data_IF_513283645866
#
_entry.id   IF_513283645866
#
_cell.length_a   1.000
_cell.length_b   1.000
_cell.length_c   1.000
_cell.angle_alpha   90.00
_cell.angle_beta   90.00
_cell.angle_gamma   90.00
#
_symmetry.space_group_name_H-M   'P 1'
#
loop_
_entity.id
_entity.type
_entity.pdbx_description
1 polymer ?
#
# COMPACT_ATOMS: atom_id res chain seq x y z
N UNK A 1 3.98 79.49 -19.10
CA UNK A 1 3.56 78.78 -18.62
C UNK A 1 4.09 78.95 -17.22
N UNK A 2 2.87 78.71 -16.14
CA UNK A 2 3.16 79.38 -14.62
C UNK A 2 4.32 78.25 -14.25
N UNK A 3 5.07 78.53 -13.19
CA UNK A 3 6.14 77.25 -12.27
C UNK A 3 4.46 76.54 -10.97
N UNK A 4 4.09 77.40 -11.13
CA UNK A 4 3.40 76.96 -9.45
C UNK A 4 2.47 75.97 -10.13
N UNK A 5 1.67 76.13 -11.37
CA UNK A 5 0.65 74.89 -11.99
C UNK A 5 1.80 73.63 -11.98
N UNK A 6 2.62 73.99 -12.63
CA UNK A 6 3.66 72.87 -12.86
C UNK A 6 4.03 71.88 -11.52
N UNK A 7 3.53 72.38 -10.42
CA UNK A 7 4.08 71.99 -9.25
C UNK A 7 2.83 70.98 -8.47
N UNK A 8 1.79 72.12 -9.33
CA UNK A 8 0.26 71.73 -8.84
C UNK A 8 -0.26 70.14 -9.37
N UNK A 9 0.04 70.28 -10.87
CA UNK A 9 0.25 69.04 -11.40
C UNK A 9 0.96 67.92 -10.76
N UNK A 10 2.12 68.38 -10.76
CA UNK A 10 3.20 66.99 -9.89
C UNK A 10 2.54 66.49 -8.35
N UNK A 11 2.06 67.35 -7.47
CA UNK A 11 1.68 67.06 -6.16
C UNK A 11 0.36 65.90 -6.56
N UNK A 12 -0.65 66.54 -7.78
CA UNK A 12 -1.28 65.71 -7.93
C UNK A 12 -1.45 64.19 -8.56
N UNK A 13 -0.19 64.36 -9.60
CA UNK A 13 0.21 63.19 -10.13
C UNK A 13 0.64 61.99 -9.33
N UNK A 14 1.46 62.78 -7.71
CA UNK A 14 1.96 61.50 -6.74
C UNK A 14 0.87 61.24 -5.99
N UNK A 15 -0.08 62.29 -5.79
CA UNK A 15 -1.28 61.47 -4.79
C UNK A 15 -2.42 60.83 -5.23
N UNK A 16 -2.14 60.34 -6.91
CA UNK A 16 -2.95 59.18 -7.61
C UNK A 16 -2.29 58.15 -7.56
N UNK A 17 -0.91 57.65 -7.08
CA UNK A 17 -0.05 56.74 -7.05
C UNK A 17 -0.36 55.79 -6.00
N UNK A 18 -1.03 56.73 -4.85
CA UNK A 18 -1.17 55.64 -3.90
C UNK A 18 -2.21 55.37 -3.28
N UNK A 19 -3.26 55.14 -4.40
CA UNK A 19 -4.26 54.46 -4.33
C UNK A 19 -4.42 53.11 -5.00
N UNK A 20 -3.44 53.04 -5.03
CA UNK A 20 -3.65 51.30 -6.05
C UNK A 20 -3.07 50.03 -5.36
N UNK A 21 -3.55 49.58 -3.90
CA UNK A 21 -3.20 48.75 -3.73
C UNK A 21 -3.94 48.19 -2.36
N UNK A 22 -5.22 48.39 -2.57
CA UNK A 22 -6.00 47.46 -1.30
C UNK A 22 -7.27 47.12 -2.08
N UNK A 23 -7.02 45.92 -3.02
CA UNK A 23 -8.02 45.01 -3.40
C UNK A 23 -7.55 43.46 -2.87
N UNK A 24 -7.57 43.50 -1.63
CA UNK A 24 -7.32 42.44 -0.76
C UNK A 24 -8.49 41.09 -0.74
N UNK A 25 -8.61 40.52 -1.79
CA UNK A 25 -10.15 39.50 -2.02
C UNK A 25 -8.85 38.88 -1.42
N UNK A 26 -8.29 38.77 -0.25
CA UNK A 26 -7.82 37.40 0.87
C UNK A 26 -9.01 36.79 0.75
N UNK A 27 -9.55 35.76 -0.28
CA UNK A 27 -10.57 34.77 0.40
C UNK A 27 -10.03 33.84 1.20
N UNK A 28 -10.23 34.10 2.43
CA UNK A 28 -10.41 33.44 3.82
C UNK A 28 -10.83 32.25 4.02
N UNK A 29 -9.66 31.03 3.70
CA UNK A 29 -9.71 29.91 3.62
C UNK A 29 -10.22 29.54 5.07
N UNK A 30 -11.51 29.84 5.82
CA UNK A 30 -11.66 29.23 7.07
C UNK A 30 -11.30 28.49 6.89
N UNK A 31 -10.80 28.04 8.30
CA UNK A 31 -10.20 26.77 8.67
C UNK A 31 -11.17 25.98 9.48
N UNK A 32 -12.67 26.32 8.74
CA UNK A 32 -13.69 25.36 9.28
C UNK A 32 -13.66 24.19 8.75
N UNK A 33 -13.04 23.46 7.18
CA UNK A 33 -12.95 22.79 6.06
C UNK A 33 -12.48 21.39 6.99
N UNK A 34 -11.68 21.62 8.35
CA UNK A 34 -10.95 20.30 8.60
C UNK A 34 -11.42 20.20 10.16
N UNK A 35 -12.41 20.71 10.81
CA UNK A 35 -13.00 20.35 12.08
C UNK A 35 -14.66 19.18 11.72
N UNK A 36 -14.80 18.05 11.33
CA UNK A 36 -15.51 17.15 11.40
C UNK A 36 -14.97 15.68 11.46
N UNK A 37 -14.20 15.75 13.06
CA UNK A 37 -13.97 14.11 13.32
C UNK A 37 -14.76 13.15 13.13
N UNK A 38 -16.47 13.29 13.32
CA UNK A 38 -17.40 12.66 12.38
C UNK A 38 -17.55 12.67 10.97
N UNK A 39 -16.88 13.43 10.11
CA UNK A 39 -16.78 12.86 8.57
C UNK A 39 -15.47 12.43 8.37
N UNK A 40 -14.88 12.23 8.91
CA UNK A 40 -13.51 10.98 8.28
C UNK A 40 -13.72 10.04 9.14
N UNK A 41 -14.65 9.88 10.21
CA UNK A 41 -15.09 8.13 10.79
C UNK A 41 -16.10 7.81 10.15
N UNK A 42 -17.00 8.71 9.48
CA UNK A 42 -18.18 8.22 8.43
C UNK A 42 -17.79 7.90 6.44
N UNK A 43 -16.47 9.25 6.54
CA UNK A 43 -15.95 8.17 5.40
C UNK A 43 -15.42 7.03 5.49
N UNK A 44 -14.80 6.36 6.57
CA UNK A 44 -13.59 5.41 6.85
C UNK A 44 -15.25 4.09 6.69
N UNK A 45 -15.98 4.27 7.14
CA UNK A 45 -17.14 3.32 7.16
C UNK A 45 -17.59 2.58 5.73
N UNK A 46 -17.25 3.97 4.70
CA UNK A 46 -17.70 3.23 3.31
C UNK A 46 -16.52 3.30 2.09
N UNK A 47 -15.74 3.01 3.19
CA UNK A 47 -14.41 2.49 2.11
C UNK A 47 -14.85 1.33 1.70
N UNK A 48 -15.22 0.37 0.66
CA UNK A 48 -14.68 -1.01 0.01
C UNK A 48 -13.90 -0.98 0.10
N UNK A 49 -12.79 -1.72 0.94
CA UNK A 49 -11.85 -2.67 0.98
C UNK A 49 -11.44 -4.35 0.72
N UNK A 50 -10.80 -4.50 0.20
CA UNK A 50 -11.05 -6.16 0.61
C UNK A 50 -9.62 -6.25 1.80
N UNK A 51 -9.67 -7.39 2.89
CA UNK A 51 -9.30 -7.59 3.79
C UNK A 51 -8.55 -9.21 3.85
N UNK A 52 -7.29 -9.31 3.64
CA UNK A 52 -6.83 -10.55 3.59
C UNK A 52 -6.70 -11.35 5.63
N UNK A 53 -7.36 -12.14 5.33
CA UNK A 53 -7.12 -13.63 6.58
C UNK A 53 -6.45 -14.46 6.36
N UNK A 54 -5.30 -14.90 7.11
CA UNK A 54 -4.39 -15.99 6.85
C UNK A 54 -4.91 -16.68 7.85
N UNK A 55 -4.91 -17.86 8.23
CA UNK A 55 -4.82 -18.87 9.49
C UNK A 55 -3.25 -18.80 9.76
N UNK A 56 -2.32 -19.43 8.56
CA UNK A 56 -1.10 -19.80 9.42
C UNK A 56 -0.08 -19.17 8.09
N UNK A 57 0.79 -18.48 8.52
CA UNK A 57 1.61 -17.36 7.48
C UNK A 57 2.56 -18.04 7.61
N UNK A 58 3.31 -19.28 7.90
CA UNK A 58 4.58 -19.91 7.74
C UNK A 58 4.52 -21.91 8.05
N UNK A 59 4.80 -22.12 7.18
CA UNK A 59 5.00 -23.74 7.53
C UNK A 59 6.28 -24.31 7.44
N UNK A 60 6.47 -24.93 8.90
CA UNK A 60 7.51 -25.77 8.75
C UNK A 60 7.43 -27.07 8.22
N UNK A 61 8.97 -27.64 7.51
CA UNK A 61 8.65 -29.20 6.63
C UNK A 61 10.02 -29.67 8.03
N UNK A 62 10.24 -29.39 8.81
CA UNK A 62 11.21 -30.18 9.71
C UNK A 62 12.37 -30.67 8.84
N UNK A 63 12.62 -31.88 8.50
CA UNK A 63 13.58 -31.93 7.97
C UNK A 63 13.73 -33.02 6.81
N UNK A 64 14.51 -32.28 6.02
CA UNK A 64 14.24 -32.81 4.32
C UNK A 64 15.31 -32.77 3.77
N UNK A 65 16.14 -33.93 2.95
CA UNK A 65 17.82 -33.87 2.30
C UNK A 65 17.67 -33.35 1.08
N UNK A 66 19.05 -33.65 0.84
CA UNK A 66 19.45 -32.88 -0.15
C UNK A 66 18.45 -33.24 -1.70
N UNK A 67 18.53 -32.51 -2.61
CA UNK A 67 17.35 -32.88 -3.53
C UNK A 67 16.58 -33.40 -3.72
N UNK A 68 16.05 -33.20 -2.24
CA UNK A 68 14.05 -33.06 -2.02
C UNK A 68 13.06 -31.85 -2.46
N UNK A 69 12.17 -32.71 -2.74
CA UNK A 69 11.06 -31.47 -2.82
C UNK A 69 9.53 -31.20 -1.82
N UNK A 70 9.43 -30.36 -1.17
CA UNK A 70 8.09 -30.37 -0.38
C UNK A 70 7.27 -29.32 -1.16
N UNK A 71 5.86 -30.01 -0.89
CA UNK A 71 4.85 -28.77 -1.52
C UNK A 71 3.97 -28.76 -0.26
N UNK A 72 3.90 -27.15 -0.37
CA UNK A 72 2.52 -26.77 0.58
C UNK A 72 1.36 -26.09 0.27
N UNK A 73 0.05 -25.45 0.60
CA UNK A 73 -0.87 -24.63 0.83
C UNK A 73 -0.65 -23.85 1.44
N UNK A 74 -0.91 -22.69 1.57
CA UNK A 74 -1.47 -21.75 2.39
C UNK A 74 -2.46 -20.88 1.99
N UNK A 75 -3.93 -21.11 2.99
CA UNK A 75 -5.08 -20.66 2.53
C UNK A 75 -5.20 -19.05 2.95
N UNK A 76 -5.64 -18.57 1.85
CA UNK A 76 -5.90 -17.08 2.54
C UNK A 76 -7.79 -16.72 2.08
N UNK A 77 -8.03 -15.77 3.05
CA UNK A 77 -9.89 -15.18 3.18
C UNK A 77 -9.87 -14.11 2.90
N UNK A 78 -10.73 -13.79 1.79
CA UNK A 78 -10.92 -12.31 1.85
C UNK A 78 -12.15 -11.82 2.96
N UNK A 79 -11.78 -11.02 4.17
CA UNK A 79 -12.81 -11.02 4.85
C UNK A 79 -13.16 -9.54 4.89
N UNK A 80 -12.77 -8.93 3.91
CA UNK A 80 -13.42 -7.41 3.52
C UNK A 80 -14.78 -7.73 3.13
N UNK A 81 -15.01 -6.15 2.32
CA UNK A 81 -16.19 -5.92 1.57
C UNK A 81 -16.13 -5.49 0.09
N UNK A 82 -14.79 -5.91 -0.44
CA UNK A 82 -14.73 -5.92 -1.40
C UNK A 82 -13.69 -6.87 -2.48
N UNK A 83 -14.45 -7.42 -3.65
CA UNK A 83 -13.00 -8.10 -3.98
C UNK A 83 -11.61 -8.41 -3.98
N UNK A 84 -10.97 -9.09 -3.31
CA UNK A 84 -9.61 -9.03 -3.42
C UNK A 84 -8.71 -9.65 -4.80
N UNK A 85 -7.97 -9.22 -5.27
CA UNK A 85 -6.82 -9.29 -6.10
C UNK A 85 -5.69 -9.45 -5.68
N UNK A 86 -5.09 -10.63 -5.95
CA UNK A 86 -3.13 -10.97 -6.02
C UNK A 86 -2.84 -10.51 -7.22
N UNK A 87 -2.10 -9.83 -7.62
CA UNK A 87 -1.35 -8.80 -8.42
C UNK A 87 0.35 -9.78 -8.80
N UNK A 88 0.87 -10.30 -7.56
CA UNK A 88 1.82 -10.78 -7.72
C UNK A 88 2.19 -11.62 -6.14
N UNK A 89 2.99 -13.09 -6.56
CA UNK A 89 3.59 -13.57 -5.31
C UNK A 89 5.26 -13.74 -6.28
N UNK A 90 6.10 -13.48 -5.22
CA UNK A 90 7.36 -13.52 -5.38
C UNK A 90 7.88 -14.37 -3.84
N UNK A 91 8.83 -15.27 -4.97
CA UNK A 91 9.68 -16.05 -3.32
C UNK A 91 10.96 -15.37 -3.14
N UNK A 92 11.74 -15.58 -2.28
CA UNK A 92 13.04 -14.96 -1.70
C UNK A 92 14.26 -15.73 -2.32
N UNK A 93 14.06 -16.70 -3.06
CA UNK A 93 14.72 -17.42 -3.87
C UNK A 93 13.92 -18.40 -4.76
N UNK A 94 14.78 -18.64 -6.48
CA UNK A 94 14.32 -19.57 -7.30
C UNK A 94 14.26 -21.03 -7.21
N UNK A 95 14.49 -21.17 -6.00
CA UNK A 95 14.31 -22.65 -5.11
C UNK A 95 13.31 -23.06 -4.47
N UNK A 96 12.38 -22.22 -4.61
CA UNK A 96 10.85 -21.67 -4.15
C UNK A 96 10.07 -21.17 -5.25
N UNK A 97 8.66 -21.67 -5.33
CA UNK A 97 7.69 -21.75 -7.08
C UNK A 97 6.46 -21.63 -6.15
N UNK A 98 6.04 -20.36 -6.37
CA UNK A 98 4.88 -20.25 -5.93
C UNK A 98 3.59 -20.01 -6.73
N UNK A 99 2.31 -20.75 -7.15
CA UNK A 99 1.72 -20.92 -7.70
C UNK A 99 -0.12 -20.22 -6.95
N UNK A 100 -0.28 -19.66 -7.55
CA UNK A 100 -1.65 -18.69 -7.13
C UNK A 100 -3.05 -18.52 -8.22
N UNK A 101 -3.83 -18.18 -8.07
CA UNK A 101 -5.36 -17.92 -8.64
C UNK A 101 -4.55 -16.00 -9.28
N UNK A 102 -5.06 -16.47 -10.01
CA UNK A 102 -5.25 -14.89 -11.14
C UNK A 102 -6.78 -14.24 -10.99
N UNK A 103 -7.79 -14.71 -10.52
CA UNK A 103 -9.17 -14.06 -10.75
C UNK A 103 -9.26 -13.39 -9.40
N UNK A 104 -10.69 -12.96 -9.38
CA UNK A 104 -10.58 -12.04 -7.81
C UNK A 104 -11.48 -12.87 -7.31
N UNK A 105 -10.82 -13.06 -5.62
CA UNK A 105 -11.41 -13.75 -4.66
C UNK A 105 -12.28 -12.54 -3.91
N UNK A 106 -13.81 -13.33 -4.25
CA UNK A 106 -14.87 -12.72 -3.72
C UNK A 106 -15.28 -12.16 -2.15
N UNK A 107 -16.00 -11.41 -1.66
CA UNK A 107 -16.02 -11.36 0.10
C UNK A 107 -16.33 -12.93 0.47
N UNK A 108 -15.69 -13.39 1.29
CA UNK A 108 -16.45 -14.34 1.88
C UNK A 108 -15.21 -15.08 1.34
N UNK A 109 -14.83 -15.20 0.55
CA UNK A 109 -14.20 -16.49 -0.52
C UNK A 109 -12.85 -16.84 -0.16
N UNK A 110 -12.25 -17.78 -0.71
CA UNK A 110 -11.04 -18.35 -0.26
C UNK A 110 -10.10 -19.26 -1.34
N UNK A 111 -8.66 -18.53 -1.15
CA UNK A 111 -7.50 -19.01 -2.27
C UNK A 111 -6.96 -19.80 -1.55
N UNK A 112 -5.90 -20.91 -2.54
CA UNK A 112 -4.88 -21.30 -1.99
C UNK A 112 -3.69 -20.74 -2.75
N UNK A 113 -2.58 -20.72 -1.75
CA UNK A 113 -1.54 -20.44 -2.49
C UNK A 113 -0.67 -21.73 -2.36
N UNK A 114 -0.12 -22.46 -3.47
CA UNK A 114 0.94 -23.15 -3.42
C UNK A 114 2.32 -22.93 -3.94
N UNK A 115 2.80 -23.56 -2.67
CA UNK A 115 4.45 -23.48 -2.40
C UNK A 115 5.38 -24.58 -3.03
N UNK A 116 5.81 -25.02 -3.69
CA UNK A 116 6.62 -26.52 -3.98
C UNK A 116 8.23 -25.29 -3.71
N UNK A 117 8.74 -25.78 -2.59
CA UNK A 117 10.47 -25.90 -2.20
C UNK A 117 11.25 -26.53 -2.65
N UNK A 118 12.40 -26.47 -3.45
CA UNK A 118 13.41 -27.90 -3.88
C UNK A 118 14.76 -27.33 -3.21
N UNK A 119 15.13 -28.45 -2.36
CA UNK A 119 15.76 -27.82 -1.27
C UNK A 119 17.61 -28.41 -1.94
N UNK A 120 17.96 -28.70 -3.36
CA UNK A 120 18.99 -28.76 -3.96
C UNK A 120 19.86 -28.94 -3.21
N UNK A 121 21.08 -28.42 -3.30
CA UNK A 121 22.55 -28.67 -2.78
C UNK A 121 22.25 -27.50 -1.21
N UNK A 122 21.35 -27.69 -0.76
CA UNK A 122 21.63 -26.13 0.24
C UNK A 122 21.54 -27.88 1.44
N UNK A 123 21.92 -26.71 2.89
CA UNK A 123 22.55 -27.44 3.85
C UNK A 123 21.64 -26.60 4.85
N UNK A 124 21.58 -27.22 5.93
CA UNK A 124 21.33 -26.54 7.01
C UNK A 124 19.94 -25.74 7.47
N UNK A 125 19.63 -24.75 7.97
CA UNK A 125 18.46 -24.26 8.64
C UNK A 125 18.33 -23.17 7.33
N UNK A 126 17.01 -23.60 6.91
CA UNK A 126 16.36 -23.10 6.02
C UNK A 126 15.38 -21.69 6.43
N UNK A 127 14.95 -20.05 5.62
CA UNK A 127 14.09 -19.96 5.98
C UNK A 127 13.71 -19.13 4.83
N UNK A 128 12.44 -19.60 3.89
CA UNK A 128 12.16 -19.15 3.06
C UNK A 128 11.25 -18.13 3.11
N UNK A 129 11.06 -16.93 2.69
CA UNK A 129 9.97 -16.27 2.50
C UNK A 129 9.06 -15.86 1.24
N UNK A 130 7.99 -15.95 1.58
CA UNK A 130 6.86 -15.45 0.12
C UNK A 130 6.01 -14.22 -0.08
N UNK A 131 6.27 -13.19 -0.65
CA UNK A 131 5.43 -12.11 -0.54
C UNK A 131 4.44 -12.00 -1.59
N UNK A 132 3.33 -11.69 -1.03
CA UNK A 132 1.78 -12.03 -1.89
C UNK A 132 2.04 -9.71 -2.27
N UNK A 133 1.57 -9.28 -2.87
CA UNK A 133 1.41 -8.05 -3.30
C UNK A 133 -0.04 -8.45 -4.44
N UNK A 134 -1.13 -7.51 -3.55
CA UNK A 134 -2.45 -7.50 -3.32
C UNK A 134 -2.85 -6.12 -3.51
N UNK A 135 -4.26 -5.74 -3.69
CA UNK A 135 -5.41 -4.54 -3.61
C UNK A 135 -6.04 -4.67 -2.10
N UNK A 136 -5.34 -5.06 -1.17
CA UNK A 136 -5.78 -4.90 0.10
C UNK A 136 -4.64 -3.68 0.76
N UNK A 137 -5.35 -3.92 2.09
CA UNK A 137 -4.37 -3.01 2.80
C UNK A 137 -4.13 -3.46 4.72
N UNK A 138 -2.79 -3.69 4.55
CA UNK A 138 -1.95 -3.48 3.81
C UNK A 138 -1.81 -4.29 2.99
N UNK A 139 -0.90 -3.68 1.48
CA UNK A 139 -1.31 -3.92 -0.10
C UNK A 139 0.10 -5.34 0.12
N UNK A 140 0.66 -5.67 0.79
CA UNK A 140 1.58 -6.62 1.22
C UNK A 140 1.48 -8.15 2.18
N UNK A 141 1.76 -9.04 2.02
CA UNK A 141 1.83 -9.92 3.08
C UNK A 141 2.94 -11.02 2.63
N UNK A 142 3.31 -11.27 4.02
CA UNK A 142 4.59 -12.08 3.54
C UNK A 142 4.16 -13.66 4.33
N UNK A 143 4.32 -14.82 3.66
CA UNK A 143 4.40 -16.27 3.85
C UNK A 143 5.52 -16.69 4.45
N UNK A 144 6.44 -17.71 4.63
CA UNK A 144 7.18 -18.18 4.92
C UNK A 144 7.20 -19.56 5.29
N UNK A 145 8.15 -20.73 4.79
CA UNK A 145 8.41 -21.78 4.76
C UNK A 145 9.98 -21.93 5.61
N UNK A 146 10.28 -22.82 6.46
CA UNK A 146 11.35 -23.00 7.43
C UNK A 146 11.69 -24.52 7.11
N UNK A 147 12.31 -25.06 7.69
CA UNK A 147 13.36 -26.08 8.34
C UNK A 147 14.44 -26.62 8.20
N UNK A 148 15.02 -27.67 8.19
CA UNK A 148 16.38 -28.33 8.48
C UNK A 148 16.59 -28.88 7.11
N UNK A 149 18.02 -28.28 6.12
CA UNK A 149 18.31 -30.06 5.42
C UNK A 149 19.54 -30.36 6.29
N UNK A 150 19.27 -31.52 5.60
CA UNK A 150 20.08 -32.65 6.16
C UNK A 150 21.26 -32.78 5.17
N UNK A 151 22.25 -33.30 5.62
CA UNK A 151 23.46 -33.68 4.50
C UNK A 151 24.41 -35.04 4.80
N UNK A 152 23.74 -35.76 3.71
CA UNK A 152 24.32 -37.59 3.64
C UNK A 152 25.28 -37.68 4.23
#
# INVERSE_FOLDING_TARGET
MNKDIMKLVYICFLAIAFTSCLNDNSKKITVDLVQNPTSAKQLQKDIKAPIISIKEDFFDFGELNQNESIKTEFIIKNIGNAPLLIRSVKASCGCTVPEWPKELIDIGGTAKIKVTFNSGSKKGKQNKTITLVTNAMPSTKVLSIKGTILVP
#
